data_IF_336770602553
#
_entry.id   IF_336770602553
#
_cell.length_a   1.000
_cell.length_b   1.000
_cell.length_c   1.000
_cell.angle_alpha   90.00
_cell.angle_beta   90.00
_cell.angle_gamma   90.00
#
_symmetry.space_group_name_H-M   'P 1'
#
loop_
_entity.id
_entity.type
_entity.pdbx_description
1 polymer ?
#
# COMPACT_ATOMS: atom_id res chain seq x y z
N UNK A 1 11.16 4.85 14.22
CA UNK A 1 10.20 3.96 13.73
C UNK A 1 9.25 5.22 12.88
N UNK A 2 9.19 4.55 11.36
CA UNK A 2 8.32 5.40 10.51
C UNK A 2 6.99 5.14 10.69
N UNK A 3 5.89 5.74 10.77
CA UNK A 3 4.46 5.23 10.67
C UNK A 3 4.17 6.35 9.17
N UNK A 4 2.86 5.51 8.59
CA UNK A 4 1.96 6.62 7.85
C UNK A 4 0.42 5.67 8.23
N UNK A 5 -0.34 6.76 8.35
CA UNK A 5 -1.59 6.50 8.23
C UNK A 5 -2.38 6.79 7.01
N UNK A 6 -3.25 5.82 6.85
CA UNK A 6 -4.72 6.45 5.98
C UNK A 6 -5.94 5.80 6.54
N UNK A 7 -6.45 6.95 6.47
CA UNK A 7 -8.23 6.50 6.62
C UNK A 7 -8.98 6.23 6.09
N UNK A 8 -9.77 5.57 6.20
CA UNK A 8 -11.05 5.38 5.20
C UNK A 8 -10.68 4.26 4.33
N UNK A 9 -9.94 3.45 4.48
CA UNK A 9 -9.82 2.66 3.30
C UNK A 9 -10.35 1.43 3.07
N UNK A 10 -10.42 1.60 1.78
CA UNK A 10 -11.64 0.41 1.39
C UNK A 10 -11.14 -0.73 0.50
N UNK A 11 -10.00 -0.81 0.04
CA UNK A 11 -9.14 -1.95 -0.46
C UNK A 11 -7.29 -1.67 -0.94
N UNK A 12 -7.22 -2.67 0.21
CA UNK A 12 -5.39 -2.88 -0.21
C UNK A 12 -5.44 -3.91 -1.56
N UNK A 13 -4.85 -3.43 -2.66
CA UNK A 13 -4.13 -4.40 -3.65
C UNK A 13 -2.34 -4.57 -3.48
N UNK A 14 -2.40 -5.81 -3.66
CA UNK A 14 -0.80 -5.66 -3.29
C UNK A 14 -0.23 -6.62 -5.29
N UNK A 15 0.57 -5.91 -5.50
CA UNK A 15 0.82 -5.58 -6.91
C UNK A 15 1.61 -7.16 -7.03
N UNK A 16 2.18 -7.88 -8.11
CA UNK A 16 3.06 -8.62 -8.71
C UNK A 16 4.46 -8.23 -7.93
N UNK A 17 5.25 -9.21 -7.54
CA UNK A 17 6.62 -8.48 -7.57
C UNK A 17 7.74 -8.17 -9.09
N UNK A 18 8.03 -6.69 -9.24
CA UNK A 18 8.82 -6.57 -10.12
C UNK A 18 10.54 -7.17 -10.19
N UNK A 19 11.18 -7.51 -10.83
CA UNK A 19 12.68 -7.69 -11.03
C UNK A 19 13.19 -6.57 -12.41
N UNK A 20 13.84 -5.89 -11.76
CA UNK A 20 14.90 -5.39 -12.45
C UNK A 20 16.49 -5.62 -12.90
N UNK A 21 16.99 -4.98 -13.33
CA UNK A 21 18.30 -5.31 -13.82
C UNK A 21 18.95 -5.44 -12.39
N UNK A 22 18.93 -4.37 -11.33
CA UNK A 22 19.68 -4.21 -10.23
C UNK A 22 18.59 -3.61 -8.70
N UNK A 23 16.69 -4.48 -9.17
CA UNK A 23 16.15 -4.16 -7.96
C UNK A 23 15.35 -4.98 -7.60
N UNK A 24 14.48 -5.12 -6.93
CA UNK A 24 13.38 -6.07 -6.46
C UNK A 24 11.93 -5.22 -6.23
N UNK A 25 11.21 -5.25 -6.68
CA UNK A 25 9.70 -3.99 -5.44
C UNK A 25 9.20 -4.95 -5.83
N UNK A 26 8.01 -4.24 -4.97
CA UNK A 26 6.81 -4.89 -4.92
C UNK A 26 6.37 -3.71 -4.25
N UNK A 27 4.77 -3.55 -4.86
CA UNK A 27 3.60 -2.06 -4.51
C UNK A 27 2.47 -2.72 -4.02
N UNK A 28 2.18 -1.39 -3.29
CA UNK A 28 0.60 -1.53 -2.55
C UNK A 28 0.43 -0.57 -3.41
N UNK A 29 -1.10 -0.53 -3.41
CA UNK A 29 -2.05 0.29 -3.92
C UNK A 29 -3.03 0.39 -2.63
N UNK A 30 -3.25 1.80 -1.99
CA UNK A 30 -4.07 1.78 -0.81
C UNK A 30 -4.88 2.38 -1.78
N UNK A 31 -6.22 2.12 -1.54
CA UNK A 31 -7.79 2.70 -1.86
C UNK A 31 -8.48 3.57 -0.89
N UNK A 32 -8.82 4.76 -0.65
CA UNK A 32 -9.22 5.42 0.45
C UNK A 32 -10.64 6.57 0.10
N UNK A 33 -10.92 6.53 0.69
CA UNK A 33 -11.82 7.75 0.67
C UNK A 33 -11.73 9.23 1.39
N UNK A 34 -11.72 10.23 0.12
CA UNK A 34 -11.42 11.44 1.23
C UNK A 34 -12.75 12.47 0.93
N UNK A 35 -13.68 13.14 2.40
CA UNK A 35 -14.34 13.87 1.72
C UNK A 35 -13.87 15.46 1.05
N UNK A 36 -14.44 16.01 -0.29
CA UNK A 36 -14.32 16.86 -0.80
C UNK A 36 -15.18 18.00 -0.47
N UNK A 37 -15.17 19.35 -0.18
CA UNK A 37 -15.78 20.28 0.65
C UNK A 37 -16.31 20.93 -0.79
N UNK A 38 -15.61 21.19 -1.64
CA UNK A 38 -16.04 21.75 -2.87
C UNK A 38 -17.11 20.94 -3.28
N UNK A 39 -16.45 19.44 -3.76
CA UNK A 39 -17.91 18.17 -4.49
C UNK A 39 -18.81 18.24 -3.59
N UNK A 40 -18.87 18.60 -1.96
CA UNK A 40 -19.99 17.84 -1.20
C UNK A 40 -19.92 16.40 -1.05
N UNK A 41 -18.80 16.25 -1.26
CA UNK A 41 -19.20 14.37 -1.35
C UNK A 41 -17.75 13.72 -1.30
N UNK A 42 -17.41 12.42 -1.49
CA UNK A 42 -16.58 11.74 -1.01
C UNK A 42 -15.78 11.30 -2.13
N UNK A 43 -14.38 11.49 -2.33
CA UNK A 43 -13.93 11.12 -3.51
C UNK A 43 -13.09 9.79 -3.24
N UNK A 44 -12.56 9.22 -4.19
CA UNK A 44 -11.88 7.58 -3.91
C UNK A 44 -10.27 8.47 -4.16
N UNK A 45 -9.43 8.11 -3.76
CA UNK A 45 -8.06 7.94 -4.06
C UNK A 45 -7.27 6.75 -3.53
N UNK A 46 -6.01 6.81 -4.32
CA UNK A 46 -5.12 6.12 -4.25
C UNK A 46 -4.01 6.44 -4.02
N UNK A 47 -3.55 5.69 -3.11
CA UNK A 47 -1.66 5.70 -2.66
C UNK A 47 -0.65 5.09 -2.91
N UNK A 48 0.00 4.82 -4.08
CA UNK A 48 0.99 4.39 -4.27
C UNK A 48 2.28 3.53 -3.45
N UNK A 49 2.32 2.49 -2.77
CA UNK A 49 3.62 2.47 -2.12
C UNK A 49 4.76 1.84 -2.88
N UNK A 50 5.78 2.40 -3.33
CA UNK A 50 6.81 1.36 -3.99
C UNK A 50 8.09 0.43 -2.54
N UNK A 51 7.74 -0.60 -2.92
CA UNK A 51 8.60 -1.20 -2.01
C UNK A 51 9.70 -2.05 -2.37
N UNK A 52 11.10 -1.54 -2.05
CA UNK A 52 12.32 -2.14 -2.79
C UNK A 52 12.54 -3.23 -1.70
N UNK A 53 12.92 -4.21 -2.27
CA UNK A 53 13.16 -5.62 -1.22
C UNK A 53 14.90 -5.75 -1.52
N UNK A 54 14.96 -6.48 -0.45
CA UNK A 54 17.05 -7.14 -0.06
C UNK A 54 16.92 -8.06 -1.02
N UNK A 55 15.66 -8.80 -0.73
CA UNK A 55 15.81 -10.17 -1.74
C UNK A 55 14.32 -10.92 -2.11
N UNK A 56 14.55 -11.87 -2.95
CA UNK A 56 12.82 -11.96 -3.01
C UNK A 56 12.32 -12.22 -1.97
N UNK A 57 12.85 -13.44 -1.26
CA UNK A 57 12.14 -13.95 -0.03
C UNK A 57 11.67 -12.76 1.00
N UNK A 58 11.92 -11.39 0.93
CA UNK A 58 11.16 -10.16 1.38
C UNK A 58 9.92 -9.71 1.22
N UNK A 59 9.55 -10.35 -0.47
CA UNK A 59 7.86 -10.23 -0.66
C UNK A 59 7.15 -11.10 -0.15
N UNK A 60 7.60 -12.12 0.54
CA UNK A 60 6.58 -12.63 1.18
C UNK A 60 5.80 -11.74 2.52
N UNK A 61 4.25 -11.75 2.64
CA UNK A 61 3.11 -11.19 3.38
C UNK A 61 3.22 -12.13 4.72
N UNK A 62 3.47 -11.36 5.59
CA UNK A 62 3.29 -12.04 6.79
C UNK A 62 2.20 -11.74 7.87
N UNK A 63 1.75 -12.31 8.49
CA UNK A 63 -0.02 -11.62 8.91
C UNK A 63 0.89 -12.16 10.58
N UNK A 64 0.69 -11.04 11.67
CA UNK A 64 0.82 -10.81 12.78
C UNK A 64 0.21 -11.95 13.37
N UNK A 65 0.21 -12.73 14.32
CA UNK A 65 -0.98 -13.07 15.22
C UNK A 65 -1.16 -12.55 15.91
N UNK A 66 -0.50 -10.79 16.49
CA UNK A 66 -1.41 -10.50 17.35
C UNK A 66 -2.77 -9.87 17.31
N UNK A 67 -3.59 -9.52 18.00
CA UNK A 67 -4.68 -9.71 18.44
C UNK A 67 -5.01 -7.58 17.70
N UNK A 68 -5.88 -7.31 17.26
CA UNK A 68 -6.02 -5.94 17.30
C UNK A 68 -7.42 -5.71 18.17
#
# INVERSE_FOLDING_TARGET
>A
MAELRIHKVTKIEVKKVNKGDSYICRDLIIHSKRYDFELNDYITEKTRIDLFLDDASASKLVYSKDKY
#
